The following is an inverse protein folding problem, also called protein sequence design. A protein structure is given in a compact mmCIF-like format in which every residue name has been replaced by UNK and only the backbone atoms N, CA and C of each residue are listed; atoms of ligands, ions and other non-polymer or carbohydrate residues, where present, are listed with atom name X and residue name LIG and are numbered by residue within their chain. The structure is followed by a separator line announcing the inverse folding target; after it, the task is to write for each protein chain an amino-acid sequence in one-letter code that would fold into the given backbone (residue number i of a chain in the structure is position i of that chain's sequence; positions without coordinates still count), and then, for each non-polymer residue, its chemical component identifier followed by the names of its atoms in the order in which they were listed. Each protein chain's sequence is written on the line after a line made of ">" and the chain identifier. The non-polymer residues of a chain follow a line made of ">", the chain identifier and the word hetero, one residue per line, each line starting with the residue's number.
data_IF_748468070634
#
_entry.id   IF_748468070634
#
_cell.length_a   1.000
_cell.length_b   1.000
_cell.length_c   1.000
_cell.angle_alpha   90.00
_cell.angle_beta   90.00
_cell.angle_gamma   90.00
#
_symmetry.space_group_name_H-M   'P 1'
#
loop_
_entity.id
_entity.type
_entity.pdbx_description
1 polymer ?
#
# COMPACT_ATOMS: atom_id res chain seq x y z
N UNK A 1 -33.47 -7.97 -12.61
CA UNK A 1 -33.96 -8.11 -10.93
C UNK A 1 -33.56 -8.93 -10.13
N UNK A 2 -32.53 -9.69 -9.37
CA UNK A 2 -32.70 -10.23 -8.34
C UNK A 2 -30.82 -11.09 -8.62
N UNK A 3 -30.10 -10.70 -9.29
CA UNK A 3 -28.43 -11.10 -8.88
C UNK A 3 -27.50 -10.03 -8.71
N UNK A 4 -27.76 -8.23 -8.37
CA UNK A 4 -26.64 -7.84 -8.63
C UNK A 4 -26.57 -7.24 -7.50
N UNK A 5 -27.03 -7.72 -6.15
CA UNK A 5 -27.20 -7.66 -4.55
C UNK A 5 -25.83 -8.30 -3.63
N UNK A 6 -25.54 -9.63 -4.19
CA UNK A 6 -24.88 -10.26 -3.76
C UNK A 6 -23.24 -10.11 -4.01
N UNK A 7 -22.72 -9.13 -4.79
CA UNK A 7 -21.51 -8.93 -4.93
C UNK A 7 -20.93 -7.65 -4.68
N UNK A 8 -22.03 -6.92 -4.03
CA UNK A 8 -21.64 -5.47 -4.00
C UNK A 8 -21.02 -5.21 -2.18
N UNK A 9 -20.47 -6.19 -1.92
CA UNK A 9 -19.87 -6.24 -0.19
C UNK A 9 -18.72 -6.22 0.03
N UNK A 10 -17.86 -6.66 -1.11
CA UNK A 10 -16.45 -7.07 -0.85
C UNK A 10 -15.75 -5.95 -1.86
N UNK A 11 -16.09 -5.09 -2.80
CA UNK A 11 -15.48 -3.92 -3.51
C UNK A 11 -14.90 -2.58 -3.02
N UNK A 12 -16.01 -2.71 -2.53
CA UNK A 12 -16.05 -1.05 -1.87
C UNK A 12 -14.77 -0.60 -1.35
N UNK A 13 -13.86 -1.31 -0.45
CA UNK A 13 -12.78 -1.26 0.32
C UNK A 13 -11.73 -1.10 -1.21
N UNK A 14 -11.73 -1.68 -1.95
CA UNK A 14 -10.62 -1.79 -2.92
C UNK A 14 -10.99 -0.81 -3.76
N UNK A 15 -12.26 -0.19 -4.09
CA UNK A 15 -12.04 0.75 -4.95
C UNK A 15 -11.54 1.94 -4.17
N UNK A 16 -11.66 2.42 -2.71
CA UNK A 16 -11.53 3.34 -2.05
C UNK A 16 -10.14 3.65 -1.62
N UNK A 17 -9.30 2.48 -1.43
CA UNK A 17 -8.11 2.31 -2.25
C UNK A 17 -7.71 2.55 -3.35
N UNK A 18 -7.98 2.27 -4.07
CA UNK A 18 -7.52 2.86 -5.59
C UNK A 18 -7.66 4.22 -5.33
N UNK A 19 -8.90 4.81 -5.31
CA UNK A 19 -9.44 6.35 -5.11
C UNK A 19 -8.59 7.15 -4.19
N UNK A 20 -8.51 6.51 -3.17
CA UNK A 20 -7.13 7.22 -2.16
C UNK A 20 -5.87 7.27 -2.99
N UNK A 21 -4.88 6.27 -3.43
CA UNK A 21 -4.16 5.84 -4.50
C UNK A 21 -3.91 7.25 -5.38
N UNK A 22 -5.28 6.78 -6.02
CA UNK A 22 -5.40 8.08 -7.24
C UNK A 22 -5.49 9.82 -6.85
N UNK A 23 -6.01 9.89 -5.76
CA UNK A 23 -6.47 11.17 -5.13
C UNK A 23 -4.72 11.51 -4.56
N UNK A 24 -4.41 10.75 -3.41
CA UNK A 24 -2.79 11.06 -2.89
C UNK A 24 -1.89 11.18 -4.12
N UNK A 25 -1.92 10.89 -5.42
CA UNK A 25 -1.37 11.10 -6.18
C UNK A 25 -1.16 12.55 -7.02
N UNK A 26 -2.52 13.25 -6.92
CA UNK A 26 -2.85 14.00 -7.31
C UNK A 26 -3.20 15.49 -6.10
N UNK A 27 -2.63 14.77 -4.80
CA UNK A 27 -2.78 15.63 -3.57
C UNK A 27 -1.58 16.01 -3.01
N UNK A 28 -0.67 15.03 -2.99
CA UNK A 28 1.05 15.16 -2.71
C UNK A 28 2.08 15.17 -3.14
N UNK A 29 2.32 14.70 -4.29
CA UNK A 29 3.26 15.11 -5.10
C UNK A 29 3.27 13.82 -6.08
N UNK A 30 4.24 13.66 -7.14
CA UNK A 30 4.09 12.74 -8.61
C UNK A 30 4.58 11.44 -7.67
N UNK A 31 5.73 11.55 -6.88
CA UNK A 31 6.56 10.50 -6.24
C UNK A 31 5.60 10.03 -4.95
N UNK A 32 4.38 10.00 -4.46
CA UNK A 32 4.02 9.44 -3.68
C UNK A 32 3.72 7.39 -3.77
N UNK A 33 3.68 6.96 -4.86
CA UNK A 33 3.93 5.92 -5.24
C UNK A 33 5.21 5.48 -4.59
N UNK A 34 6.37 5.81 -4.45
CA UNK A 34 7.42 5.10 -3.93
C UNK A 34 7.34 5.39 -2.45
N UNK A 35 6.36 5.87 -1.93
CA UNK A 35 5.78 5.87 -0.51
C UNK A 35 5.34 4.76 -0.36
N UNK A 36 4.26 4.44 -1.35
CA UNK A 36 3.59 3.49 -0.71
C UNK A 36 4.04 2.10 -1.30
N UNK A 37 4.77 1.97 -2.47
CA UNK A 37 6.18 0.77 -2.25
C UNK A 37 6.98 0.57 -1.20
N UNK A 38 7.86 1.70 -0.59
CA UNK A 38 8.03 1.55 0.18
C UNK A 38 7.64 1.35 1.86
N UNK A 39 6.14 1.40 1.83
CA UNK A 39 5.77 1.16 2.78
C UNK A 39 4.83 -0.39 2.88
N UNK A 40 4.92 -0.88 1.48
CA UNK A 40 4.85 -2.27 1.37
C UNK A 40 5.86 -3.13 1.92
N UNK A 41 6.78 -2.81 1.60
CA UNK A 41 8.39 -3.50 1.66
C UNK A 41 8.34 -3.59 3.12
N UNK A 42 8.16 -2.39 4.02
CA UNK A 42 8.30 -2.62 5.55
C UNK A 42 7.58 -2.98 5.99
N UNK A 43 5.74 -3.07 5.41
CA UNK A 43 4.50 -3.63 6.35
C UNK A 43 5.22 -4.99 6.26
N UNK A 44 5.69 -5.53 5.21
CA UNK A 44 6.21 -7.01 4.96
C UNK A 44 7.52 -7.30 5.37
N UNK A 45 8.48 -6.47 6.17
CA UNK A 45 9.84 -6.76 6.68
C UNK A 45 10.00 -8.09 6.77
N UNK A 46 9.72 -8.30 8.07
CA UNK A 46 9.39 -9.48 8.91
C UNK A 46 8.80 -11.06 7.94
N UNK A 47 8.40 -10.80 7.40
CA UNK A 47 8.00 -12.10 6.59
C UNK A 47 8.64 -11.94 5.74
N UNK A 48 9.71 -10.97 4.90
CA UNK A 48 10.34 -11.23 4.04
C UNK A 48 11.67 -11.61 4.61
N UNK A 49 12.23 -11.78 5.56
CA UNK A 49 13.33 -11.63 6.13
C UNK A 49 13.53 -12.74 7.30
N UNK A 50 12.12 -13.51 7.73
CA UNK A 50 12.55 -14.58 8.22
C UNK A 50 12.04 -15.96 7.09
N UNK A 51 11.66 -15.90 6.34
CA UNK A 51 11.31 -16.75 5.23
C UNK A 51 12.41 -16.75 3.89
N UNK A 52 13.58 -15.48 4.17
CA UNK A 52 14.83 -15.94 3.54
C UNK A 52 14.18 -15.61 1.99
N UNK A 53 13.15 -14.48 1.48
CA UNK A 53 12.78 -14.51 -0.07
C UNK A 53 13.88 -14.42 -0.75
N UNK A 54 13.88 -14.64 -1.76
CA UNK A 54 15.16 -13.97 -2.84
C UNK A 54 13.65 -12.72 -3.68
N UNK A 55 14.08 -12.01 -4.68
CA UNK A 55 13.56 -11.59 -5.63
C UNK A 55 12.40 -11.97 -6.26
N UNK A 56 12.41 -13.18 -6.69
CA UNK A 56 11.57 -13.92 -7.53
C UNK A 56 10.60 -14.60 -5.94
N UNK A 57 10.94 -14.69 -5.13
CA UNK A 57 9.71 -15.07 -3.79
C UNK A 57 8.66 -13.76 -3.97
N UNK A 58 9.39 -12.56 -3.62
CA UNK A 58 9.08 -11.13 -3.27
C UNK A 58 7.96 -10.75 -4.34
N UNK A 59 8.48 -11.21 -5.86
CA UNK A 59 7.41 -11.06 -6.83
C UNK A 59 6.14 -11.61 -6.93
N UNK A 60 5.97 -13.41 -6.43
CA UNK A 60 5.30 -13.76 -6.31
C UNK A 60 4.92 -13.66 -4.79
N UNK A 61 4.74 -13.28 -4.03
CA UNK A 61 4.31 -13.47 -2.48
C UNK A 61 3.28 -11.86 -2.73
N UNK A 62 3.85 -11.07 -3.21
CA UNK A 62 3.02 -9.38 -3.83
C UNK A 62 1.77 -9.95 -4.72
N UNK A 63 2.13 -10.42 -5.90
CA UNK A 63 1.28 -10.89 -6.49
C UNK A 63 -0.06 -12.03 -5.64
N UNK A 64 -0.02 -12.89 -4.75
CA UNK A 64 -0.59 -14.25 -4.25
C UNK A 64 -1.29 -13.16 -3.41
N UNK A 65 -0.83 -11.87 -2.87
CA UNK A 65 -1.37 -11.29 -1.31
C UNK A 65 -2.32 -9.97 -2.34
N UNK A 66 -2.08 -9.46 -3.47
CA UNK A 66 -2.87 -8.01 -4.49
C UNK A 66 -4.03 -7.80 -3.73
N UNK A 67 -5.52 -8.71 -3.32
CA UNK A 67 -6.57 -8.35 -3.08
C UNK A 67 -6.54 -8.61 -1.02
N UNK A 68 -4.98 -8.87 -0.57
CA UNK A 68 -5.36 -9.40 0.69
C UNK A 68 -4.35 -8.07 1.59
N UNK A 69 -3.84 -7.34 0.78
CA UNK A 69 -3.15 -5.87 1.63
C UNK A 69 -4.03 -5.41 2.45
N UNK A 70 -3.50 -5.21 3.72
CA UNK A 70 -4.23 -3.88 4.37
C UNK A 70 -4.03 -2.79 4.39
N UNK A 71 -4.45 -1.86 3.46
CA UNK A 71 -4.04 -0.96 2.62
C UNK A 71 -4.23 -0.11 3.69
N UNK A 72 -4.79 0.15 4.60
CA UNK A 72 -5.24 1.16 5.59
C UNK A 72 -3.96 0.96 6.24
N UNK A 73 -3.69 -0.17 6.69
CA UNK A 73 -2.03 0.50 7.43
C UNK A 73 -0.68 0.59 6.41
N UNK A 74 -0.69 0.00 5.14
CA UNK A 74 0.06 0.53 4.03
C UNK A 74 -0.23 1.98 4.08
N UNK A 75 -0.79 2.38 3.97
CA UNK A 75 -1.35 3.79 3.84
C UNK A 75 -0.69 4.56 4.97
N UNK A 76 -1.22 4.33 6.14
CA UNK A 76 -0.71 4.86 7.34
C UNK A 76 0.98 5.02 7.76
N UNK A 77 1.44 3.88 7.38
CA UNK A 77 3.17 3.52 6.93
C UNK A 77 3.54 4.47 5.75
N UNK A 78 3.01 4.65 5.02
CA UNK A 78 3.14 5.98 3.91
C UNK A 78 3.19 7.35 4.38
N UNK A 79 1.95 7.60 4.81
CA UNK A 79 1.95 8.60 5.72
C UNK A 79 3.13 9.28 7.00
N UNK A 80 3.58 7.90 7.66
CA UNK A 80 4.42 8.75 8.50
C UNK A 80 6.29 8.64 8.02
N UNK A 81 6.36 7.71 6.52
CA UNK A 81 7.58 8.20 5.97
C UNK A 81 7.75 9.37 5.25
N UNK A 82 6.47 9.74 5.16
CA UNK A 82 6.49 11.22 4.14
C UNK A 82 6.72 12.22 5.45
N UNK A 83 6.12 11.88 6.68
CA UNK A 83 6.59 12.79 7.72
C UNK A 83 7.52 12.97 8.07
N UNK A 84 8.52 11.64 8.31
CA UNK A 84 9.73 11.65 8.81
C UNK A 84 10.76 12.10 7.97
N UNK A 85 10.44 12.03 6.46
CA UNK A 85 11.12 12.61 5.69
C UNK A 85 10.93 14.20 5.50
N UNK A 86 9.83 14.68 5.46
CA UNK A 86 9.59 16.18 5.89
C UNK A 86 10.93 16.83 6.88
N UNK A 87 10.93 16.12 8.15
CA UNK A 87 10.89 16.28 9.46
C UNK A 87 12.47 16.20 9.57
N UNK A 88 13.07 15.58 8.25
CA UNK A 88 14.59 15.38 8.24
C UNK A 88 15.23 16.35 7.47
N UNK A 89 14.27 17.36 6.53
CA UNK A 89 14.38 17.91 5.72
C UNK A 89 14.31 19.22 6.36
N UNK A 90 13.79 19.77 7.51
CA UNK A 90 13.45 20.80 8.22
C UNK A 90 14.10 21.05 9.42
N UNK A 91 15.18 19.74 9.36
CA UNK A 91 15.79 19.69 10.70
C UNK A 91 17.34 19.80 10.06
N UNK A 92 17.99 20.71 8.69
CA UNK A 92 18.82 21.16 8.41
C UNK A 92 18.75 22.43 8.29
#
# INVERSE_FOLDING_TARGET
>A
MFAIHAIELVYQDVFSVWETIWAAQHVASSNFVLFIALAMVEYYRDIILENNMDFTDIIKFFNEMAERHDAKAVLQIARELVLQIQTLIDNR
#
